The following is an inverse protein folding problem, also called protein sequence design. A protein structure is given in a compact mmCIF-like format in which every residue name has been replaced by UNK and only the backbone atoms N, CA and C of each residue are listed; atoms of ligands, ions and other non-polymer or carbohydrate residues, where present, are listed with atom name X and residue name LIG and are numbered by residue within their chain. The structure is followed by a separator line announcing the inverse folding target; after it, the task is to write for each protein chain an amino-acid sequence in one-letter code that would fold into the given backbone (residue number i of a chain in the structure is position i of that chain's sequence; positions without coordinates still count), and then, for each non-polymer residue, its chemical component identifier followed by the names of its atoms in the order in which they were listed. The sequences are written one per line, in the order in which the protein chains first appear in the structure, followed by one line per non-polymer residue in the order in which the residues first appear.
data_IF_625775346141
#
_entry.id   IF_625775346141
#
_cell.length_a   1.000
_cell.length_b   1.000
_cell.length_c   1.000
_cell.angle_alpha   90.00
_cell.angle_beta   90.00
_cell.angle_gamma   90.00
#
_symmetry.space_group_name_H-M   'P 1'
#
loop_
_entity.id
_entity.type
_entity.pdbx_description
1 polymer ?
#
# COMPACT_ATOMS: atom_id res chain seq x y z
N UNK A 1 -5.02 -31.15 -28.84
CA UNK A 1 -4.57 -30.79 -27.35
C UNK A 1 -3.94 -29.39 -27.26
N UNK A 2 -3.60 -28.83 -27.72
CA UNK A 2 -2.63 -28.16 -27.94
C UNK A 2 -2.79 -26.39 -27.84
N UNK A 3 -4.05 -25.97 -28.12
CA UNK A 3 -5.19 -24.67 -28.03
C UNK A 3 -5.31 -24.40 -27.31
N UNK A 4 -5.59 -24.99 -25.78
CA UNK A 4 -6.52 -24.99 -24.58
C UNK A 4 -4.95 -24.30 -23.52
N UNK A 5 -3.98 -24.26 -24.25
CA UNK A 5 -2.77 -23.78 -23.03
C UNK A 5 -2.72 -22.77 -23.06
N UNK A 6 -2.32 -22.42 -24.83
CA UNK A 6 -2.09 -20.91 -24.92
C UNK A 6 -2.87 -19.75 -24.92
N UNK A 7 -3.94 -19.75 -24.94
CA UNK A 7 -4.67 -19.14 -24.31
C UNK A 7 -5.34 -19.16 -23.14
N UNK A 8 -4.31 -19.62 -22.22
CA UNK A 8 -4.88 -19.16 -20.68
C UNK A 8 -3.23 -18.56 -20.19
N UNK A 9 -2.62 -18.85 -21.22
CA UNK A 9 -1.07 -17.76 -21.04
C UNK A 9 -1.44 -16.60 -21.07
N UNK A 10 -2.26 -15.76 -21.98
CA UNK A 10 -2.56 -14.67 -22.58
C UNK A 10 -3.34 -13.71 -21.46
N UNK A 11 -4.35 -15.03 -20.63
CA UNK A 11 -5.24 -14.55 -19.95
C UNK A 11 -4.29 -14.46 -18.25
N UNK A 12 -3.14 -15.45 -18.18
CA UNK A 12 -2.71 -15.30 -17.06
C UNK A 12 -1.87 -14.40 -17.09
N UNK A 13 -0.86 -13.46 -18.08
CA UNK A 13 0.43 -12.56 -18.47
C UNK A 13 -0.55 -11.26 -17.85
N UNK A 14 -2.33 -11.13 -18.30
CA UNK A 14 -3.26 -9.69 -18.05
C UNK A 14 -3.27 -10.07 -16.52
N UNK A 15 -3.80 -11.21 -15.88
CA UNK A 15 -3.67 -11.02 -14.19
C UNK A 15 -2.67 -10.80 -13.51
N UNK A 16 -1.34 -11.18 -14.09
CA UNK A 16 -0.26 -11.63 -13.12
C UNK A 16 0.87 -10.67 -13.45
N UNK A 17 0.70 -9.74 -14.60
CA UNK A 17 1.78 -8.27 -15.02
C UNK A 17 2.38 -9.17 -14.45
N UNK A 18 3.71 -9.92 -15.00
CA UNK A 18 5.10 -10.22 -14.71
C UNK A 18 5.56 -9.37 -15.45
N UNK A 19 7.03 -8.97 -15.09
CA UNK A 19 8.03 -7.79 -15.23
C UNK A 19 9.43 -8.35 -16.21
N UNK A 20 8.83 -9.85 -16.57
CA UNK A 20 9.33 -10.67 -17.18
C UNK A 20 8.64 -11.91 -17.58
N UNK A 21 9.05 -12.21 -19.33
CA UNK A 21 8.35 -13.77 -18.98
C UNK A 21 8.89 -14.16 -20.31
N UNK A 22 9.31 -15.76 -19.87
CA UNK A 22 10.18 -16.40 -20.94
C UNK A 22 9.37 -17.75 -21.19
N UNK A 23 9.25 -17.70 -23.19
CA UNK A 23 8.25 -18.41 -23.59
C UNK A 23 9.08 -19.08 -24.62
N UNK A 24 8.46 -20.85 -25.21
CA UNK A 24 9.05 -20.96 -26.21
C UNK A 24 9.13 -19.94 -27.55
N UNK A 25 10.03 -20.59 -28.19
CA UNK A 25 9.84 -19.42 -29.77
C UNK A 25 8.83 -19.89 -30.75
N UNK A 26 8.48 -21.40 -30.51
CA UNK A 26 7.06 -21.45 -31.16
C UNK A 26 5.90 -20.85 -30.57
N UNK A 27 5.54 -19.82 -29.53
CA UNK A 27 4.70 -19.30 -29.46
C UNK A 27 4.47 -17.67 -30.05
N UNK A 28 5.85 -17.43 -30.79
CA UNK A 28 5.98 -15.95 -30.90
C UNK A 28 5.36 -16.23 -32.56
N UNK A 29 5.56 -16.83 -33.32
CA UNK A 29 4.88 -17.30 -34.60
C UNK A 29 3.33 -17.97 -34.64
N UNK A 30 2.76 -17.16 -35.59
CA UNK A 30 1.23 -18.48 -35.97
C UNK A 30 1.74 -19.48 -36.36
N UNK A 31 0.82 -20.74 -36.03
CA UNK A 31 1.20 -22.26 -36.06
C UNK A 31 1.74 -22.31 -38.11
N UNK A 32 2.02 -22.98 -38.75
CA UNK A 32 2.80 -23.08 -39.61
C UNK A 32 0.97 -23.56 -40.55
N UNK A 33 0.41 -24.62 -40.00
CA UNK A 33 -0.93 -25.11 -40.05
C UNK A 33 -2.36 -24.53 -40.19
N UNK A 34 -1.92 -23.54 -39.36
CA UNK A 34 -3.51 -22.23 -39.44
C UNK A 34 -2.56 -21.03 -39.33
N UNK A 35 -2.40 -20.63 -40.43
CA UNK A 35 -1.36 -18.65 -40.24
C UNK A 35 -2.68 -17.85 -40.27
N UNK A 36 -3.64 -18.12 -39.87
CA UNK A 36 -4.90 -17.22 -39.68
C UNK A 36 -5.21 -16.80 -37.88
N UNK A 37 -4.43 -17.52 -37.67
CA UNK A 37 -4.82 -17.63 -36.08
C UNK A 37 -3.48 -17.62 -35.30
N UNK A 38 -4.10 -15.59 -35.25
CA UNK A 38 -2.92 -14.59 -34.39
C UNK A 38 -3.23 -14.64 -33.38
N UNK A 39 -4.44 -15.05 -32.87
CA UNK A 39 -5.21 -15.26 -30.98
C UNK A 39 -4.01 -16.05 -30.37
N UNK A 40 -3.20 -16.74 -31.41
CA UNK A 40 -2.07 -18.42 -30.33
C UNK A 40 -1.04 -17.45 -30.35
N UNK A 41 -1.02 -16.16 -30.64
CA UNK A 41 0.65 -15.56 -30.82
C UNK A 41 0.77 -14.78 -29.20
N UNK A 42 1.74 -15.04 -28.55
CA UNK A 42 2.03 -14.57 -27.52
C UNK A 42 2.54 -13.25 -27.28
N UNK A 43 1.92 -12.08 -27.95
CA UNK A 43 2.63 -10.70 -28.29
C UNK A 43 1.86 -9.69 -27.17
N UNK A 44 2.88 -9.70 -26.11
CA UNK A 44 2.62 -8.80 -24.96
C UNK A 44 3.77 -7.97 -24.96
N UNK A 45 3.12 -6.32 -25.33
CA UNK A 45 3.49 -5.61 -25.40
C UNK A 45 4.25 -4.95 -23.98
N UNK A 46 3.50 -5.07 -22.60
CA UNK A 46 4.11 -4.70 -21.28
C UNK A 46 5.13 -5.15 -21.07
N UNK A 47 5.11 -6.67 -21.25
CA UNK A 47 5.88 -7.47 -20.05
C UNK A 47 7.53 -7.35 -21.32
N UNK A 48 8.56 -7.78 -20.99
CA UNK A 48 10.15 -7.89 -21.57
C UNK A 48 9.78 -9.82 -22.10
N UNK A 49 9.88 -9.93 -23.09
CA UNK A 49 9.73 -11.76 -23.37
C UNK A 49 10.64 -11.91 -23.93
N UNK A 50 11.70 -13.11 -23.10
CA UNK A 50 12.65 -13.68 -23.66
C UNK A 50 12.21 -15.06 -24.28
N UNK A 51 12.92 -15.64 -25.45
CA UNK A 51 12.08 -16.74 -26.75
C UNK A 51 13.14 -18.17 -25.73
N UNK A 52 13.27 -18.81 -25.71
CA UNK A 52 14.14 -20.06 -25.73
C UNK A 52 13.66 -21.66 -26.69
N UNK A 53 14.84 -22.08 -27.01
CA UNK A 53 14.23 -23.76 -27.69
C UNK A 53 14.69 -24.42 -27.19
N UNK A 54 14.31 -25.88 -27.37
CA UNK A 54 14.81 -26.60 -26.97
C UNK A 54 16.31 -27.35 -26.64
N UNK A 55 16.81 -27.28 -25.47
CA UNK A 55 18.09 -27.46 -24.63
C UNK A 55 18.92 -26.04 -24.41
N UNK A 56 17.97 -24.86 -24.71
CA UNK A 56 18.71 -23.72 -24.51
C UNK A 56 18.18 -23.01 -23.14
N UNK A 57 19.79 -22.91 -22.45
CA UNK A 57 20.17 -22.22 -21.22
C UNK A 57 19.74 -20.70 -21.26
N UNK A 58 18.64 -20.48 -21.14
CA UNK A 58 17.59 -18.94 -20.66
C UNK A 58 18.52 -18.25 -19.48
N UNK A 59 19.29 -17.04 -20.28
CA UNK A 59 19.75 -16.22 -18.43
C UNK A 59 18.78 -15.23 -18.40
N UNK A 60 17.94 -15.04 -17.48
CA UNK A 60 16.48 -14.18 -16.90
C UNK A 60 17.53 -13.51 -16.22
N UNK A 61 16.93 -12.14 -16.34
CA UNK A 61 17.64 -10.71 -15.97
C UNK A 61 17.34 -10.51 -14.69
N UNK A 62 16.74 -11.63 -13.87
CA UNK A 62 17.05 -11.60 -12.05
C UNK A 62 17.91 -11.73 -11.17
N UNK A 63 18.27 -10.46 -11.20
CA UNK A 63 19.20 -10.31 -9.84
C UNK A 63 18.63 -10.44 -8.28
N UNK A 64 18.80 -11.00 -7.59
CA UNK A 64 18.63 -11.61 -5.53
C UNK A 64 19.65 -10.52 -5.46
N UNK A 65 19.59 -9.82 -4.69
CA UNK A 65 20.90 -9.21 -3.17
C UNK A 65 20.11 -9.87 -2.15
N UNK A 66 20.46 -10.99 -1.17
CA UNK A 66 19.65 -10.66 0.14
C UNK A 66 21.19 -10.44 0.76
N UNK A 67 20.47 -9.47 2.05
CA UNK A 67 21.06 -8.88 3.28
C UNK A 67 20.36 -9.39 4.60
N UNK A 68 21.24 -9.33 5.47
CA UNK A 68 20.50 -9.94 6.59
C UNK A 68 20.87 -8.77 7.73
N UNK A 69 19.51 -8.55 7.77
CA UNK A 69 19.04 -7.80 8.77
C UNK A 69 18.49 -8.00 10.24
N UNK A 70 19.37 -7.25 11.39
CA UNK A 70 18.67 -7.80 12.84
C UNK A 70 17.73 -6.55 13.31
N UNK A 71 16.29 -7.10 13.75
CA UNK A 71 15.38 -6.27 14.36
C UNK A 71 15.97 -6.14 15.76
N UNK A 72 16.10 -4.52 16.30
CA UNK A 72 16.06 -4.69 17.90
C UNK A 72 15.27 -5.13 18.74
N UNK A 73 15.76 -4.96 20.03
CA UNK A 73 14.46 -5.69 20.79
C UNK A 73 13.17 -4.80 21.01
N UNK A 74 13.29 -3.25 21.12
CA UNK A 74 12.39 -2.75 21.43
C UNK A 74 11.19 -3.12 19.89
N UNK A 75 11.91 -2.87 18.79
CA UNK A 75 11.67 -2.72 17.56
C UNK A 75 10.17 -4.26 17.51
N UNK A 76 10.97 -5.29 18.09
CA UNK A 76 10.42 -6.32 17.76
C UNK A 76 9.38 -6.32 18.99
N UNK A 77 9.44 -6.11 20.10
CA UNK A 77 8.86 -5.89 21.23
C UNK A 77 7.23 -5.21 20.76
N UNK A 78 7.03 -4.24 20.01
CA UNK A 78 6.06 -3.45 19.23
C UNK A 78 5.69 -4.03 17.89
N UNK A 79 5.94 -5.27 17.72
CA UNK A 79 5.38 -5.59 16.12
C UNK A 79 4.06 -6.56 16.89
N UNK A 80 2.88 -6.17 15.64
CA UNK A 80 1.42 -6.91 16.15
C UNK A 80 1.45 -7.78 15.16
N UNK A 81 1.26 -8.75 14.71
CA UNK A 81 1.46 -9.46 13.43
C UNK A 81 0.07 -10.01 13.57
N UNK A 82 -0.58 -9.59 12.55
CA UNK A 82 -1.95 -9.81 12.43
C UNK A 82 -2.25 -11.32 11.17
N UNK A 83 -3.05 -11.76 11.52
CA UNK A 83 -3.37 -12.88 10.70
C UNK A 83 -3.99 -13.01 9.49
N UNK A 84 -3.67 -12.93 8.45
CA UNK A 84 -4.27 -12.89 6.75
C UNK A 84 -4.77 -13.86 6.77
N UNK A 85 -4.20 -15.21 6.94
CA UNK A 85 -4.79 -16.50 6.35
C UNK A 85 -4.23 -17.16 7.39
N UNK A 86 -4.69 -18.58 7.37
CA UNK A 86 -4.38 -19.62 8.50
C UNK A 86 -2.87 -20.00 8.17
N UNK A 87 -2.11 -19.18 9.48
CA UNK A 87 -0.81 -19.49 8.97
C UNK A 87 0.16 -18.86 8.77
N UNK A 88 -0.25 -17.78 8.43
CA UNK A 88 0.83 -16.30 7.61
C UNK A 88 -0.06 -15.24 8.20
N UNK A 89 0.65 -14.69 9.26
CA UNK A 89 0.19 -13.34 9.66
C UNK A 89 1.44 -12.91 9.24
N UNK A 90 1.33 -11.26 8.98
CA UNK A 90 1.55 -9.86 8.63
C UNK A 90 1.83 -8.81 9.57
N UNK A 91 2.92 -7.84 9.94
CA UNK A 91 3.11 -6.84 10.39
C UNK A 91 4.27 -6.02 9.89
N UNK A 92 3.78 -4.67 10.10
CA UNK A 92 4.65 -3.72 9.42
C UNK A 92 5.86 -3.22 10.37
N UNK A 93 6.94 -3.08 9.74
CA UNK A 93 8.15 -3.14 10.38
C UNK A 93 8.50 -1.78 9.80
N UNK A 94 8.86 -0.69 10.39
CA UNK A 94 9.50 0.93 9.94
C UNK A 94 10.36 1.23 11.36
N UNK A 95 12.19 1.47 10.96
CA UNK A 95 12.53 1.98 11.85
C UNK A 95 14.20 2.48 11.09
N UNK A 96 15.23 2.83 11.72
CA UNK A 96 15.94 3.79 11.37
C UNK A 96 17.31 2.05 11.25
N UNK A 97 17.85 1.86 9.95
CA UNK A 97 18.81 1.00 9.63
C UNK A 97 20.44 1.43 10.06
N UNK A 98 21.17 1.28 11.16
CA UNK A 98 22.34 1.43 11.34
C UNK A 98 23.12 0.24 10.98
N UNK A 99 24.09 0.50 10.32
CA UNK A 99 25.08 -0.06 9.81
C UNK A 99 26.46 -0.05 10.72
N UNK A 100 26.59 -0.97 11.96
CA UNK A 100 27.94 -0.96 12.29
C UNK A 100 28.59 -2.27 12.13
N UNK A 101 29.95 -2.04 12.15
CA UNK A 101 30.65 -3.64 12.04
C UNK A 101 30.17 -4.40 11.04
N UNK A 102 29.73 -4.35 9.84
CA UNK A 102 29.31 -5.04 8.94
C UNK A 102 27.91 -5.81 9.23
N UNK A 103 27.27 -5.22 10.20
CA UNK A 103 26.08 -5.59 11.06
C UNK A 103 24.97 -4.42 10.33
N UNK A 104 23.96 -4.93 9.92
CA UNK A 104 22.72 -3.93 9.87
C UNK A 104 21.62 -4.20 10.96
N UNK A 105 21.20 -3.27 11.94
CA UNK A 105 20.34 -3.33 12.97
C UNK A 105 19.12 -2.47 12.60
N UNK A 106 18.16 -2.70 12.97
CA UNK A 106 16.82 -1.75 12.05
C UNK A 106 16.47 -1.21 13.80
N UNK A 107 16.39 -0.05 13.80
CA UNK A 107 16.32 0.59 15.70
C UNK A 107 14.93 1.40 15.62
N UNK A 108 14.33 1.70 16.67
CA UNK A 108 13.05 2.25 16.91
C UNK A 108 13.25 3.22 15.43
N UNK A 109 12.21 4.38 14.98
CA UNK A 109 12.19 5.07 13.75
C UNK A 109 12.16 6.59 14.97
N UNK A 110 13.16 6.92 15.68
CA UNK A 110 13.78 8.56 16.22
C UNK A 110 13.09 9.71 15.36
N UNK A 111 11.83 9.82 15.57
CA UNK A 111 11.08 11.44 14.78
C UNK A 111 11.71 12.49 15.53
N UNK A 112 13.18 12.44 15.62
CA UNK A 112 13.55 13.73 15.57
C UNK A 112 13.12 15.19 15.22
N UNK A 113 11.98 15.97 15.86
CA UNK A 113 11.56 17.34 15.44
C UNK A 113 12.36 17.41 14.53
N UNK A 114 12.01 17.88 12.58
CA UNK A 114 12.36 18.72 11.86
C UNK A 114 13.22 19.65 12.33
N UNK A 115 13.92 20.72 12.45
CA UNK A 115 14.60 21.69 13.02
C UNK A 115 13.39 22.81 12.94
N UNK A 116 12.88 23.47 13.87
CA UNK A 116 12.08 24.86 13.91
C UNK A 116 13.13 25.38 14.81
N UNK A 117 13.85 25.87 14.96
CA UNK A 117 14.75 26.69 15.24
C UNK A 117 13.49 27.50 16.25
N UNK A 118 13.60 26.82 17.72
CA UNK A 118 12.89 27.75 18.72
C UNK A 118 13.92 28.48 19.81
N UNK A 119 14.04 29.55 19.84
CA UNK A 119 14.57 30.60 20.88
C UNK A 119 13.88 30.31 22.37
N UNK A 120 14.91 29.75 23.10
CA UNK A 120 14.58 29.83 24.55
C UNK A 120 13.83 30.70 25.47
N UNK A 121 13.02 29.69 26.22
CA UNK A 121 13.03 29.98 27.78
C UNK A 121 11.72 29.66 28.25
N UNK A 122 12.27 29.13 29.46
CA UNK A 122 11.63 29.18 30.58
C UNK A 122 10.00 28.31 31.05
N UNK A 123 10.53 27.38 32.21
CA UNK A 123 10.10 26.40 33.00
C UNK A 123 8.31 26.82 33.02
N UNK A 124 7.01 26.29 32.80
CA UNK A 124 6.28 25.65 33.49
C UNK A 124 6.05 24.42 33.34
N UNK A 125 5.30 23.54 34.28
CA UNK A 125 4.96 22.08 34.46
C UNK A 125 2.91 22.41 33.02
N UNK A 126 3.23 22.27 32.23
CA UNK A 126 2.05 21.09 31.66
C UNK A 126 2.35 20.18 31.45
N UNK A 127 0.82 19.13 31.83
CA UNK A 127 1.36 17.75 31.15
C UNK A 127 0.38 18.20 29.62
N UNK A 128 1.29 18.56 28.92
CA UNK A 128 0.62 18.54 27.45
C UNK A 128 0.86 17.42 26.84
N UNK A 129 -0.21 15.91 26.78
CA UNK A 129 -0.68 14.91 25.69
C UNK A 129 -0.16 15.23 24.47
N UNK A 130 1.35 15.13 24.58
CA UNK A 130 2.19 15.30 22.97
C UNK A 130 1.72 13.53 22.78
N UNK A 131 0.64 13.40 21.93
CA UNK A 131 0.29 12.34 21.42
C UNK A 131 1.00 12.33 20.00
N UNK A 132 2.15 11.42 20.57
CA UNK A 132 3.77 11.30 19.90
C UNK A 132 3.31 10.68 18.29
N UNK A 133 2.93 11.57 17.69
CA UNK A 133 2.73 11.14 16.73
C UNK A 133 3.26 10.12 15.53
N UNK A 134 3.51 8.77 16.11
CA UNK A 134 4.23 7.40 15.74
C UNK A 134 3.64 7.52 13.99
N UNK A 135 4.30 7.34 12.84
CA UNK A 135 4.18 7.39 12.01
C UNK A 135 3.94 5.74 11.88
N UNK A 136 2.54 5.50 12.31
CA UNK A 136 2.10 4.16 12.07
C UNK A 136 1.24 4.55 10.78
N UNK A 137 1.69 3.52 9.92
CA UNK A 137 1.16 3.31 8.51
C UNK A 137 -0.10 2.47 8.40
N UNK A 138 -1.41 3.60 8.03
CA UNK A 138 -2.96 3.02 8.26
C UNK A 138 -3.04 2.11 7.08
N UNK A 139 -3.82 1.13 7.14
CA UNK A 139 -4.01 -0.17 6.55
C UNK A 139 -5.52 -0.15 7.30
N UNK A 140 -5.99 -0.76 5.95
CA UNK A 140 -7.70 -0.97 6.06
C UNK A 140 -8.65 -0.70 5.04
N UNK A 141 -9.72 -0.83 5.21
CA UNK A 141 -11.07 0.11 4.25
C UNK A 141 -11.72 0.57 5.31
N UNK A 142 -11.69 1.73 5.17
CA UNK A 142 -12.98 2.35 5.85
C UNK A 142 -14.06 2.40 5.71
N UNK A 143 -15.48 1.80 6.86
CA UNK A 143 -16.78 1.51 6.44
C UNK A 143 -17.39 2.54 6.47
N UNK A 144 -18.54 3.42 5.48
CA UNK A 144 -18.90 4.57 5.58
C UNK A 144 -19.19 4.85 7.02
N UNK A 145 -20.51 3.72 7.65
CA UNK A 145 -21.41 3.92 8.81
C UNK A 145 -20.12 4.23 9.80
N UNK A 146 -19.30 3.75 10.02
CA UNK A 146 -18.46 3.66 11.29
C UNK A 146 -17.75 4.90 10.80
N UNK A 147 -17.23 5.69 10.02
CA UNK A 147 -17.11 7.02 9.79
C UNK A 147 -18.03 7.72 10.26
N UNK A 148 -19.12 7.86 9.65
CA UNK A 148 -20.46 8.27 10.04
C UNK A 148 -20.43 8.42 11.65
N UNK A 149 -20.70 7.28 12.25
CA UNK A 149 -20.77 7.26 13.45
C UNK A 149 -18.88 7.84 14.18
N UNK A 150 -18.48 7.96 13.75
CA UNK A 150 -17.32 8.38 14.26
C UNK A 150 -17.21 10.12 14.69
N UNK A 151 -17.68 10.65 13.08
CA UNK A 151 -17.93 12.31 13.00
C UNK A 151 -18.94 12.36 13.64
N UNK A 152 -20.40 11.66 14.30
CA UNK A 152 -21.13 12.44 14.70
C UNK A 152 -20.58 12.35 16.53
N UNK A 153 -20.19 11.58 16.60
CA UNK A 153 -19.21 11.65 18.20
C UNK A 153 -18.55 12.55 18.17
N UNK A 154 -17.97 13.15 17.20
CA UNK A 154 -17.42 14.46 17.74
C UNK A 154 -18.13 15.95 17.22
N UNK A 155 -19.35 15.75 17.20
CA UNK A 155 -20.33 16.99 16.48
C UNK A 155 -20.47 17.07 15.22
N UNK A 156 -20.35 16.16 13.92
CA UNK A 156 -20.16 16.49 12.85
C UNK A 156 -21.42 15.32 12.24
N UNK A 157 -22.34 16.31 12.15
CA UNK A 157 -23.98 15.32 12.15
C UNK A 157 -24.46 15.36 10.83
N UNK A 158 -24.01 17.00 10.13
CA UNK A 158 -25.04 17.03 8.76
C UNK A 158 -24.10 16.62 7.75
N UNK A 159 -23.75 15.29 7.49
CA UNK A 159 -22.83 15.02 6.43
C UNK A 159 -24.23 13.90 5.66
N UNK A 160 -24.12 14.67 4.10
CA UNK A 160 -24.74 13.78 2.71
C UNK A 160 -23.52 13.15 2.58
N UNK A 161 -24.24 11.29 2.15
CA UNK A 161 -23.41 10.40 1.52
C UNK A 161 -24.02 10.58 0.07
N UNK A 162 -22.80 10.70 -0.86
CA UNK A 162 -23.66 10.41 -2.16
C UNK A 162 -22.51 9.02 -2.51
N UNK A 163 -22.70 7.52 -3.08
CA UNK A 163 -22.56 6.99 -3.52
C UNK A 163 -22.31 6.71 -5.14
N UNK A 164 -21.54 6.32 -5.50
CA UNK A 164 -20.88 6.39 -7.06
C UNK A 164 -20.36 4.71 -7.19
N UNK A 165 -20.50 4.46 -8.89
CA UNK A 165 -20.26 3.10 -8.65
C UNK A 165 -19.05 2.39 -8.31
N UNK A 166 -18.27 3.06 -7.51
CA UNK A 166 -16.53 2.46 -7.14
C UNK A 166 -16.01 3.34 -5.48
N UNK A 167 -16.85 3.87 -4.81
CA UNK A 167 -16.78 5.24 -3.97
C UNK A 167 -17.60 5.84 -3.38
N UNK A 168 -17.31 6.10 -2.52
CA UNK A 168 -18.54 7.28 -1.45
C UNK A 168 -17.96 8.40 -1.18
N UNK A 169 -18.67 9.51 -1.66
CA UNK A 169 -18.14 11.39 -1.32
C UNK A 169 -19.10 11.15 0.19
N UNK A 170 -18.54 12.11 1.01
CA UNK A 170 -19.26 12.50 1.87
C UNK A 170 -18.96 14.20 1.90
N UNK A 171 -19.88 14.89 1.80
CA UNK A 171 -20.13 16.24 2.03
C UNK A 171 -20.55 17.01 2.89
N UNK A 172 -19.70 17.98 4.02
CA UNK A 172 -20.15 18.70 5.29
C UNK A 172 -20.36 19.96 4.05
N UNK A 173 -21.74 20.26 4.36
CA UNK A 173 -22.36 21.30 4.14
C UNK A 173 -22.33 22.26 4.74
N UNK A 174 -22.31 22.16 6.24
CA UNK A 174 -21.75 22.96 7.14
C UNK A 174 -20.41 23.87 7.28
N UNK A 175 -19.55 22.49 7.07
CA UNK A 175 -18.01 23.48 7.38
C UNK A 175 -17.22 23.30 5.46
N UNK A 176 -17.64 23.22 4.67
CA UNK A 176 -17.55 23.68 3.50
C UNK A 176 -15.67 22.45 3.31
N UNK A 177 -16.78 21.04 3.73
CA UNK A 177 -15.51 20.18 3.89
C UNK A 177 -16.03 18.47 3.03
N UNK A 178 -15.47 17.99 2.14
CA UNK A 178 -15.12 16.52 1.37
C UNK A 178 -14.33 15.49 1.44
N UNK A 179 -15.11 14.67 1.73
CA UNK A 179 -13.88 13.36 2.18
C UNK A 179 -14.31 12.16 0.93
N UNK A 180 -13.43 12.16 0.19
CA UNK A 180 -13.94 11.21 -0.62
C UNK A 180 -13.40 9.68 0.04
N UNK A 181 -13.84 8.25 -0.46
CA UNK A 181 -13.62 7.22 -0.04
C UNK A 181 -13.64 6.20 -1.00
N UNK A 182 -12.47 6.19 -1.80
CA UNK A 182 -12.01 4.79 -2.78
C UNK A 182 -11.76 4.02 -2.67
N UNK A 183 -11.32 3.22 -3.89
CA UNK A 183 -10.47 1.33 -3.56
C UNK A 183 -9.10 2.32 -3.56
N UNK A 184 -8.40 3.32 -4.29
CA UNK A 184 -7.34 3.60 -4.09
C UNK A 184 -6.96 4.25 -2.92
N UNK A 185 -7.88 5.09 -1.99
CA UNK A 185 -7.59 5.43 -1.06
C UNK A 185 -8.31 6.66 -0.72
N UNK A 186 -8.50 6.98 0.18
CA UNK A 186 -8.97 8.25 1.36
C UNK A 186 -8.66 9.66 0.66
N UNK A 187 -9.51 10.00 0.59
CA UNK A 187 -9.12 12.25 0.13
C UNK A 187 -9.76 12.79 0.86
N UNK A 188 -9.23 13.83 1.81
CA UNK A 188 -10.26 14.91 2.72
C UNK A 188 -9.68 15.94 1.62
N UNK A 189 -10.61 17.04 1.60
CA UNK A 189 -10.54 18.40 0.94
C UNK A 189 -11.45 19.21 2.43
N UNK A 190 -10.46 20.03 2.68
CA UNK A 190 -10.94 21.31 3.58
C UNK A 190 -10.63 22.71 3.54
N UNK A 191 -11.50 23.60 3.53
CA UNK A 191 -10.79 24.73 3.31
C UNK A 191 -10.33 25.65 4.61
N UNK A 192 -9.11 25.28 4.93
CA UNK A 192 -8.14 26.32 5.60
C UNK A 192 -8.71 25.63 7.62
N UNK A 193 -9.99 25.34 7.38
CA UNK A 193 -10.45 24.81 9.15
C UNK A 193 -9.51 23.58 9.48
N UNK A 194 -8.64 24.49 10.39
CA UNK A 194 -7.44 23.18 10.67
C UNK A 194 -8.15 22.64 12.43
N UNK A 195 -8.91 22.65 12.65
CA UNK A 195 -9.60 21.92 13.99
C UNK A 195 -10.57 20.88 13.45
N UNK A 196 -11.17 21.50 12.49
CA UNK A 196 -11.90 20.62 11.41
C UNK A 196 -10.97 19.35 10.65
N UNK A 197 -9.82 20.06 10.41
CA UNK A 197 -9.28 18.65 9.79
C UNK A 197 -8.50 17.71 10.66
N UNK A 198 -8.23 18.33 11.90
CA UNK A 198 -8.17 17.32 13.08
C UNK A 198 -9.03 16.33 13.77
N UNK A 199 -10.54 16.75 13.38
CA UNK A 199 -11.62 15.98 14.34
C UNK A 199 -12.29 15.02 12.83
N UNK A 200 -11.75 15.64 11.87
CA UNK A 200 -11.78 14.06 10.42
C UNK A 200 -10.94 13.37 10.51
N UNK A 201 -8.89 13.71 10.60
CA UNK A 201 -8.37 13.03 10.67
C UNK A 201 -8.58 11.90 11.98
N UNK A 202 -9.12 12.70 13.00
CA UNK A 202 -9.13 11.72 14.10
C UNK A 202 -9.64 10.40 14.34
N UNK A 203 -11.32 10.70 13.75
CA UNK A 203 -11.97 10.06 13.53
C UNK A 203 -12.05 9.06 12.27
N UNK A 204 -11.45 8.74 11.30
CA UNK A 204 -10.79 8.18 10.76
C UNK A 204 -9.83 7.37 11.06
N UNK A 205 -8.66 7.69 11.98
CA UNK A 205 -7.62 7.04 12.54
C UNK A 205 -8.59 5.91 13.62
N UNK A 206 -9.97 6.61 14.32
CA UNK A 206 -10.58 5.64 15.02
C UNK A 206 -10.87 4.20 14.16
N UNK A 207 -11.09 3.99 12.55
CA UNK A 207 -11.97 3.76 11.96
C UNK A 207 -10.76 2.59 11.16
N UNK A 208 -9.52 3.18 11.66
CA UNK A 208 -8.14 2.66 10.35
C UNK A 208 -7.92 2.24 11.32
N UNK A 209 -7.57 0.78 11.26
CA UNK A 209 -6.22 -0.32 11.98
C UNK A 209 -5.13 0.47 11.36
N UNK A 210 -4.16 1.35 13.06
CA UNK A 210 -2.99 1.35 12.95
C UNK A 210 -1.67 0.15 13.15
N UNK A 211 -0.59 0.35 12.63
CA UNK A 211 0.31 -1.00 12.88
C UNK A 211 1.23 -0.30 13.33
#
# INVERSE_FOLDING_TARGET
MQTSEQCIYGTFCFVFQPGHLAIPEAYTRAPDLLPHRTDLIIQDTECKISTFSFLEALSLPVSRQFEKVVLSNELANNLHPQEVRPGIAVATVTGTLVSKDNRYTLEPLELSEIDVEKPQESNAAAERHTDRQKSCHLWGSVMVEDLLRSLAKRGICDVQVESNQGGHTLHLAQDDAMIQLDASGTHIITHGNEALRINIRDSLLECVTQF
#
